data_IF_335690457660
#
_entry.id   IF_335690457660
#
_cell.length_a   1.000
_cell.length_b   1.000
_cell.length_c   1.000
_cell.angle_alpha   90.00
_cell.angle_beta   90.00
_cell.angle_gamma   90.00
#
_symmetry.space_group_name_H-M   'P 1'
#
loop_
_entity.id
_entity.type
_entity.pdbx_description
1 polymer ?
#
# COMPACT_ATOMS: atom_id res chain seq x y z
N UNK A 1 -46.48 -22.01 39.63
CA UNK A 1 -45.01 -22.06 39.40
C UNK A 1 -44.37 -21.96 38.33
N UNK A 2 -42.78 -21.83 38.30
CA UNK A 2 -41.98 -21.40 37.05
C UNK A 2 -41.21 -23.04 36.98
N UNK A 3 -40.81 -22.91 35.43
CA UNK A 3 -39.90 -24.00 34.63
C UNK A 3 -39.22 -23.40 34.15
N UNK A 4 -37.79 -23.72 34.12
CA UNK A 4 -36.63 -23.16 33.10
C UNK A 4 -37.00 -23.96 31.66
N UNK A 5 -36.74 -23.31 30.46
CA UNK A 5 -36.86 -23.64 28.91
C UNK A 5 -35.79 -23.18 28.47
N UNK A 6 -35.55 -23.85 27.39
CA UNK A 6 -33.74 -23.47 26.89
C UNK A 6 -34.58 -22.82 25.34
N UNK A 7 -33.87 -21.62 25.09
CA UNK A 7 -34.35 -21.06 24.10
C UNK A 7 -33.46 -21.19 22.32
N UNK A 8 -34.23 -21.20 21.08
CA UNK A 8 -33.62 -21.04 20.28
C UNK A 8 -33.77 -20.12 19.45
N UNK A 9 -32.81 -19.47 18.65
CA UNK A 9 -33.34 -18.55 17.30
C UNK A 9 -33.71 -19.18 16.44
N UNK A 10 -34.18 -18.07 15.15
CA UNK A 10 -34.66 -18.51 13.26
C UNK A 10 -33.75 -19.49 13.23
N UNK A 11 -32.40 -19.57 13.54
CA UNK A 11 -31.63 -20.94 12.66
C UNK A 11 -31.78 -22.08 13.59
N UNK A 12 -32.79 -22.10 14.66
CA UNK A 12 -32.72 -23.22 15.44
C UNK A 12 -31.13 -23.31 16.32
N UNK A 13 -30.90 -21.99 16.31
CA UNK A 13 -29.43 -22.17 17.54
C UNK A 13 -29.80 -21.93 19.04
N UNK A 14 -29.17 -22.37 19.74
CA UNK A 14 -29.27 -22.29 21.76
C UNK A 14 -28.85 -20.85 21.66
N UNK A 15 -29.99 -20.22 22.37
CA UNK A 15 -29.43 -18.46 22.55
C UNK A 15 -29.18 -18.33 24.13
N UNK A 16 -30.04 -19.16 25.04
CA UNK A 16 -29.96 -18.92 26.50
C UNK A 16 -31.27 -19.55 27.16
N UNK A 17 -31.63 -19.08 28.06
CA UNK A 17 -32.24 -20.34 28.83
C UNK A 17 -34.14 -18.73 29.19
N UNK A 18 -34.78 -19.24 29.52
CA UNK A 18 -36.35 -18.63 29.33
C UNK A 18 -36.67 -19.32 30.89
N UNK A 19 -37.87 -18.61 30.87
CA UNK A 19 -39.44 -19.32 31.84
C UNK A 19 -40.47 -19.57 31.48
N UNK A 20 -40.89 -20.73 31.61
CA UNK A 20 -42.36 -21.47 31.09
C UNK A 20 -43.12 -21.23 32.77
N UNK A 21 -44.31 -20.48 32.29
CA UNK A 21 -45.54 -20.56 33.59
C UNK A 21 -46.28 -21.44 33.84
N UNK A 22 -46.67 -21.91 34.74
CA UNK A 22 -47.58 -22.94 35.05
C UNK A 22 -49.30 -22.10 34.78
N UNK A 23 -49.98 -22.91 34.15
CA UNK A 23 -51.35 -22.99 33.40
C UNK A 23 -52.10 -22.55 35.09
N UNK A 24 -52.63 -20.95 34.70
CA UNK A 24 -53.44 -20.86 35.53
C UNK A 24 -55.06 -21.72 36.22
N UNK A 25 -55.43 -22.65 34.97
CA UNK A 25 -56.22 -23.75 34.68
C UNK A 25 -55.80 -25.14 35.06
N UNK A 26 -54.97 -25.38 35.02
CA UNK A 26 -54.20 -26.53 34.75
C UNK A 26 -53.11 -26.88 35.56
N UNK A 27 -53.34 -27.46 36.68
CA UNK A 27 -52.17 -27.62 37.84
C UNK A 27 -50.96 -28.79 37.20
N UNK A 28 -49.88 -28.42 37.35
CA UNK A 28 -48.84 -29.27 36.86
C UNK A 28 -48.28 -28.93 35.32
N UNK A 29 -49.44 -28.17 34.30
CA UNK A 29 -49.01 -27.85 32.96
C UNK A 29 -48.59 -26.34 32.92
N UNK A 30 -47.64 -26.65 32.01
CA UNK A 30 -46.53 -25.26 31.89
C UNK A 30 -46.54 -24.55 30.35
N UNK A 31 -47.19 -23.38 30.05
CA UNK A 31 -47.18 -22.67 28.84
C UNK A 31 -45.80 -22.47 28.67
N UNK A 32 -44.78 -23.76 27.65
CA UNK A 32 -43.92 -23.28 26.78
C UNK A 32 -43.72 -21.85 25.65
N UNK A 33 -43.30 -21.12 25.96
CA UNK A 33 -43.01 -19.85 24.90
C UNK A 33 -42.35 -20.66 23.31
N UNK A 34 -43.10 -19.99 22.55
CA UNK A 34 -42.24 -20.17 20.92
C UNK A 34 -41.17 -20.09 20.77
N UNK A 35 -40.08 -21.15 20.18
CA UNK A 35 -38.29 -21.17 20.05
C UNK A 35 -38.30 -21.43 21.73
N UNK A 36 -38.86 -22.61 22.27
CA UNK A 36 -38.53 -22.85 23.55
C UNK A 36 -38.70 -24.69 23.67
N UNK A 37 -37.68 -25.35 24.23
CA UNK A 37 -37.84 -26.30 24.74
C UNK A 37 -37.22 -27.31 26.01
N UNK A 38 -38.36 -27.94 26.28
CA UNK A 38 -37.87 -28.56 28.39
C UNK A 38 -36.65 -29.03 28.15
N UNK A 39 -35.66 -29.23 26.93
CA UNK A 39 -35.09 -30.43 26.85
C UNK A 39 -33.26 -29.59 27.01
N UNK A 40 -32.69 -29.73 28.00
CA UNK A 40 -31.81 -28.85 28.04
C UNK A 40 -30.33 -29.61 27.30
N UNK A 41 -29.70 -28.49 26.73
CA UNK A 41 -28.94 -28.12 25.52
C UNK A 41 -27.78 -28.94 26.34
N UNK A 42 -27.00 -29.95 25.37
CA UNK A 42 -25.45 -30.45 26.30
C UNK A 42 -24.68 -29.33 26.13
N UNK A 43 -23.34 -29.34 26.91
CA UNK A 43 -22.23 -28.43 27.20
C UNK A 43 -21.62 -27.42 26.24
N UNK A 44 -21.12 -26.24 26.05
CA UNK A 44 -20.53 -25.68 25.03
C UNK A 44 -19.58 -26.91 24.60
N UNK A 45 -19.07 -26.59 23.29
CA UNK A 45 -18.18 -27.47 22.61
C UNK A 45 -17.50 -26.40 21.77
N UNK A 46 -15.96 -25.90 22.07
CA UNK A 46 -15.60 -25.15 20.66
C UNK A 46 -15.45 -26.05 19.54
N UNK A 47 -15.75 -24.85 18.46
CA UNK A 47 -15.82 -24.76 17.45
C UNK A 47 -17.19 -25.39 16.87
N UNK A 48 -18.24 -25.52 17.54
CA UNK A 48 -19.68 -25.95 17.51
C UNK A 48 -20.81 -25.28 18.00
N UNK A 49 -22.29 -25.26 17.45
CA UNK A 49 -22.95 -24.38 17.23
C UNK A 49 -23.73 -25.40 18.32
N UNK A 50 -24.69 -25.25 19.26
CA UNK A 50 -26.04 -25.82 19.74
C UNK A 50 -27.24 -25.70 18.72
N UNK A 51 -27.48 -26.61 18.19
CA UNK A 51 -28.63 -26.66 17.19
C UNK A 51 -29.98 -27.40 17.70
N UNK A 52 -31.27 -27.46 17.47
CA UNK A 52 -32.43 -27.75 18.23
C UNK A 52 -33.37 -28.55 16.58
N UNK A 53 -32.95 -30.16 16.14
CA UNK A 53 -33.58 -30.50 15.76
C UNK A 53 -35.39 -30.97 15.36
N UNK A 54 -35.76 -30.23 16.85
CA UNK A 54 -37.42 -30.83 16.79
C UNK A 54 -37.10 -31.70 18.24
N UNK A 55 -36.43 -32.41 18.37
CA UNK A 55 -36.33 -33.44 19.20
C UNK A 55 -35.29 -33.72 20.30
N UNK A 56 -34.15 -33.22 19.66
CA UNK A 56 -32.69 -32.83 20.47
C UNK A 56 -31.92 -31.92 20.15
N UNK A 57 -30.84 -31.83 21.09
CA UNK A 57 -29.64 -30.24 20.25
C UNK A 57 -29.19 -31.43 19.82
N UNK A 58 -28.26 -30.78 19.00
CA UNK A 58 -27.23 -31.57 18.20
C UNK A 58 -25.82 -30.29 18.04
N UNK A 59 -24.61 -30.92 17.61
CA UNK A 59 -23.56 -30.06 17.53
C UNK A 59 -23.74 -29.75 16.06
N UNK A 60 -23.50 -28.18 15.27
CA UNK A 60 -23.11 -28.03 14.06
C UNK A 60 -21.83 -27.60 14.03
N UNK A 61 -20.92 -27.78 13.07
CA UNK A 61 -19.49 -27.30 13.02
C UNK A 61 -20.12 -25.95 12.74
N UNK A 62 -19.17 -24.90 13.37
CA UNK A 62 -18.85 -23.35 12.45
C UNK A 62 -17.89 -23.64 11.86
N UNK A 63 -18.31 -23.43 10.36
CA UNK A 63 -17.41 -23.22 9.49
C UNK A 63 -16.07 -22.61 9.34
N UNK A 64 -14.97 -23.00 9.51
CA UNK A 64 -13.78 -22.09 9.91
C UNK A 64 -13.32 -21.33 8.71
N UNK A 65 -13.41 -19.63 8.90
CA UNK A 65 -13.34 -18.94 8.08
C UNK A 65 -12.31 -19.33 7.94
N UNK A 66 -11.62 -19.46 6.34
CA UNK A 66 -10.68 -19.50 5.61
C UNK A 66 -9.42 -19.21 6.09
N UNK A 67 -8.57 -19.27 6.41
CA UNK A 67 -7.41 -18.32 6.50
C UNK A 67 -6.64 -17.71 5.31
N UNK A 68 -6.48 -16.67 5.62
CA UNK A 68 -6.17 -15.54 4.80
C UNK A 68 -4.89 -16.54 3.85
N UNK A 69 -5.23 -16.49 2.40
CA UNK A 69 -3.53 -16.90 1.84
C UNK A 69 -2.89 -16.40 2.22
N UNK A 70 -1.43 -17.07 2.13
CA UNK A 70 -0.20 -16.10 2.49
C UNK A 70 0.29 -15.90 0.87
N UNK A 71 0.59 -14.58 0.58
CA UNK A 71 0.68 -13.91 -0.52
C UNK A 71 1.65 -15.29 -1.58
N UNK A 72 1.70 -15.31 -2.55
CA UNK A 72 2.62 -16.30 -3.24
C UNK A 72 4.13 -15.38 -3.19
N UNK A 73 5.39 -16.41 -3.78
CA UNK A 73 6.34 -15.35 -3.66
C UNK A 73 6.38 -14.13 -5.13
N UNK A 74 5.65 -14.93 -6.54
CA UNK A 74 5.33 -14.10 -7.65
C UNK A 74 4.73 -13.25 -6.81
N UNK A 75 3.59 -13.19 -6.26
CA UNK A 75 2.77 -11.61 -5.76
C UNK A 75 4.15 -11.29 -5.07
N UNK A 76 4.75 -11.69 -3.85
CA UNK A 76 5.83 -10.75 -3.48
C UNK A 76 6.47 -10.18 -4.28
N UNK A 77 7.13 -10.87 -5.70
CA UNK A 77 8.36 -10.47 -6.22
C UNK A 77 7.44 -8.81 -7.24
N UNK A 78 6.12 -9.40 -7.58
CA UNK A 78 5.45 -8.10 -8.02
C UNK A 78 5.30 -7.04 -8.05
N UNK A 79 5.36 -6.83 -6.16
CA UNK A 79 4.89 -6.05 -5.31
C UNK A 79 6.66 -4.95 -5.14
N UNK A 80 7.46 -5.98 -4.85
CA UNK A 80 8.73 -5.45 -4.73
C UNK A 80 9.14 -4.70 -5.75
N UNK A 81 9.04 -5.24 -7.24
CA UNK A 81 9.23 -4.91 -8.58
C UNK A 81 8.71 -3.39 -9.01
N UNK A 82 7.03 -3.29 -8.02
CA UNK A 82 6.95 -1.82 -8.35
C UNK A 82 7.67 -0.86 -7.01
N UNK A 83 7.81 -1.39 -5.91
CA UNK A 83 8.09 -0.60 -5.03
C UNK A 83 9.86 0.22 -5.45
N UNK A 84 10.59 -1.42 -6.62
CA UNK A 84 11.88 -0.63 -6.81
C UNK A 84 11.31 0.61 -8.39
N UNK A 85 10.44 0.43 -9.12
CA UNK A 85 9.98 1.41 -9.90
C UNK A 85 9.84 2.68 -9.67
N UNK A 86 8.62 2.70 -8.15
CA UNK A 86 8.94 3.92 -7.75
C UNK A 86 9.91 4.79 -7.08
N UNK A 87 10.98 3.55 -6.45
CA UNK A 87 12.05 4.60 -6.05
C UNK A 87 12.79 4.93 -7.00
N UNK A 88 12.71 4.47 -8.49
CA UNK A 88 13.71 4.48 -9.20
C UNK A 88 12.62 6.05 -9.77
N UNK A 89 11.56 6.10 -10.26
CA UNK A 89 11.37 7.91 -10.55
C UNK A 89 11.27 8.69 -9.17
N UNK A 90 11.34 8.77 -8.22
CA UNK A 90 11.59 9.24 -6.88
C UNK A 90 12.89 9.52 -7.50
N UNK A 91 13.75 8.89 -7.13
CA UNK A 91 15.13 10.06 -7.46
C UNK A 91 15.21 9.99 -9.07
N UNK A 92 14.80 9.72 -10.26
CA UNK A 92 15.29 10.59 -11.09
C UNK A 92 14.08 11.60 -10.78
N UNK A 93 13.25 11.99 -10.04
CA UNK A 93 12.58 13.68 -10.03
C UNK A 93 12.99 14.17 -8.72
N UNK A 94 13.78 13.36 -8.09
CA UNK A 94 14.63 14.38 -6.90
C UNK A 94 15.32 15.38 -6.74
N UNK A 95 15.83 15.95 -7.84
CA UNK A 95 17.00 16.59 -8.12
C UNK A 95 17.64 15.99 -8.43
N UNK A 96 18.77 16.83 -9.33
CA UNK A 96 20.51 16.53 -9.32
C UNK A 96 21.31 17.87 -8.94
N UNK A 97 22.43 17.31 -9.07
CA UNK A 97 23.46 18.44 -9.12
C UNK A 97 24.49 18.13 -10.34
N UNK A 98 24.82 20.02 -9.89
CA UNK A 98 25.31 20.61 -10.88
C UNK A 98 26.41 21.40 -10.91
N UNK A 99 27.92 21.82 -11.79
CA UNK A 99 28.51 23.02 -11.11
C UNK A 99 29.06 23.25 -12.28
N UNK A 100 27.87 23.12 -13.41
CA UNK A 100 27.62 24.07 -15.00
C UNK A 100 27.32 25.73 -14.55
N UNK A 101 27.26 26.19 -13.10
CA UNK A 101 27.44 27.65 -12.78
C UNK A 101 28.41 27.97 -12.86
N UNK A 102 29.37 27.65 -12.57
CA UNK A 102 30.73 27.52 -11.52
C UNK A 102 30.86 27.04 -9.98
N UNK A 103 29.87 26.91 -9.41
CA UNK A 103 29.74 26.22 -8.23
C UNK A 103 28.34 24.76 -8.25
N UNK A 104 28.49 24.17 -6.92
CA UNK A 104 27.75 23.00 -6.57
C UNK A 104 26.49 23.37 -6.60
N UNK A 105 25.49 23.31 -7.30
CA UNK A 105 24.22 23.24 -7.31
C UNK A 105 23.35 22.63 -7.35
N UNK A 106 22.22 22.30 -6.91
CA UNK A 106 21.21 21.46 -6.64
C UNK A 106 20.00 21.96 -7.31
N UNK A 107 19.68 21.16 -8.50
CA UNK A 107 18.81 21.54 -9.19
C UNK A 107 17.35 20.78 -9.39
N UNK A 108 15.84 21.18 -9.65
CA UNK A 108 14.88 20.36 -9.64
C UNK A 108 15.09 19.27 -10.79
N UNK A 109 14.44 18.31 -11.22
CA UNK A 109 14.74 16.96 -12.01
C UNK A 109 13.21 16.76 -12.35
N UNK A 110 12.26 17.30 -11.75
CA UNK A 110 10.48 17.01 -12.09
C UNK A 110 10.19 16.90 -13.74
N UNK A 111 9.04 16.77 -14.16
CA UNK A 111 8.98 16.66 -15.17
C UNK A 111 8.73 17.20 -16.10
N UNK A 112 8.22 18.44 -15.52
CA UNK A 112 8.36 19.71 -16.40
C UNK A 112 10.07 20.46 -16.43
N UNK A 113 10.70 20.49 -15.56
CA UNK A 113 11.96 20.76 -15.69
C UNK A 113 12.87 19.97 -16.53
N UNK A 114 12.34 18.80 -16.81
CA UNK A 114 13.48 17.68 -18.02
C UNK A 114 12.95 18.47 -18.85
N UNK A 115 11.37 18.12 -19.46
CA UNK A 115 10.87 19.12 -20.79
C UNK A 115 11.32 20.53 -21.00
N UNK A 116 10.96 21.10 -20.26
CA UNK A 116 11.82 22.68 -20.24
C UNK A 116 13.19 22.52 -20.80
N UNK A 117 13.86 21.65 -20.34
CA UNK A 117 15.48 21.76 -20.25
C UNK A 117 15.75 21.14 -21.99
N UNK A 118 14.80 20.07 -22.40
CA UNK A 118 14.76 19.50 -23.54
C UNK A 118 15.09 20.71 -24.83
N UNK A 119 13.75 21.51 -24.26
CA UNK A 119 13.47 22.87 -24.93
C UNK A 119 14.20 23.82 -25.45
N UNK A 120 15.06 23.93 -24.20
CA UNK A 120 16.04 25.31 -23.78
C UNK A 120 17.48 24.12 -24.93
N UNK A 121 17.53 23.28 -24.67
CA UNK A 121 18.73 22.54 -25.57
C UNK A 121 18.69 22.36 -26.86
N UNK A 122 17.46 21.83 -27.29
CA UNK A 122 17.41 22.66 -28.72
C UNK A 122 17.65 23.63 -29.20
N UNK A 123 17.31 24.64 -28.96
CA UNK A 123 17.51 26.35 -29.43
C UNK A 123 18.79 26.73 -28.56
N UNK A 124 19.87 26.37 -27.98
CA UNK A 124 20.69 27.10 -26.92
C UNK A 124 21.70 27.12 -28.18
N UNK A 125 21.88 26.60 -29.53
CA UNK A 125 23.03 26.80 -30.33
C UNK A 125 21.99 27.95 -31.10
N UNK A 126 21.12 28.17 -31.81
CA UNK A 126 20.93 29.15 -32.53
C UNK A 126 20.43 30.84 -32.21
N UNK A 127 21.13 31.58 -33.33
CA UNK A 127 20.55 33.23 -33.30
C UNK A 127 19.44 33.86 -32.18
N UNK A 128 18.14 33.09 -31.91
CA UNK A 128 16.89 33.35 -31.35
C UNK A 128 17.96 32.79 -29.63
N UNK A 129 18.56 32.46 -29.62
CA UNK A 129 18.93 32.24 -28.00
C UNK A 129 19.04 33.13 -27.73
N UNK A 130 20.65 33.70 -27.99
CA UNK A 130 21.30 34.75 -28.03
C UNK A 130 20.36 36.38 -28.02
N UNK A 131 19.60 36.03 -28.60
CA UNK A 131 18.30 37.32 -28.53
C UNK A 131 17.64 37.49 -27.37
N UNK A 132 17.03 36.18 -27.50
CA UNK A 132 15.91 35.94 -26.25
C UNK A 132 16.72 36.32 -24.60
N UNK A 133 18.14 35.45 -24.31
CA UNK A 133 19.29 35.49 -23.25
C UNK A 133 20.33 35.93 -23.37
N UNK A 134 20.21 37.54 -23.54
CA UNK A 134 21.12 38.23 -23.82
C UNK A 134 21.95 38.36 -22.52
N UNK A 135 21.77 38.25 -21.24
CA UNK A 135 22.60 37.63 -20.21
C UNK A 135 22.71 36.39 -20.17
N UNK A 136 22.77 35.28 -20.10
CA UNK A 136 22.60 34.19 -19.74
C UNK A 136 20.92 33.41 -19.60
N UNK A 137 20.86 32.62 -19.67
CA UNK A 137 19.49 31.39 -19.87
C UNK A 137 19.17 31.76 -17.82
N UNK A 138 18.64 32.03 -17.67
CA UNK A 138 17.94 31.84 -16.23
C UNK A 138 17.20 30.54 -16.31
N UNK A 139 18.48 29.72 -15.01
CA UNK A 139 17.70 28.53 -14.37
C UNK A 139 17.84 28.89 -12.77
N UNK A 140 16.87 27.99 -12.61
CA UNK A 140 16.60 28.30 -10.66
C UNK A 140 17.25 26.97 -10.14
N UNK A 141 18.22 26.73 -9.00
CA UNK A 141 18.50 26.18 -8.41
C UNK A 141 18.81 26.85 -6.86
N UNK A 142 19.47 25.55 -5.86
CA UNK A 142 19.81 25.75 -4.50
C UNK A 142 20.88 25.51 -4.40
N UNK A 143 22.27 26.29 -4.33
CA UNK A 143 23.23 26.74 -3.70
C UNK A 143 23.66 25.59 -2.70
N UNK A 144 25.09 24.94 -2.61
CA UNK A 144 25.45 24.13 -1.42
C UNK A 144 25.03 24.83 -0.24
N UNK A 145 24.70 24.35 0.75
CA UNK A 145 23.86 24.41 2.20
C UNK A 145 22.74 25.44 2.11
N UNK A 146 22.21 25.63 0.93
CA UNK A 146 20.72 26.37 1.10
C UNK A 146 19.66 25.75 0.67
N UNK A 147 18.82 26.42 1.37
CA UNK A 147 17.02 25.69 1.18
C UNK A 147 16.80 26.39 0.33
N UNK A 148 16.78 27.70 0.37
CA UNK A 148 16.46 29.50 -1.14
C UNK A 148 16.91 28.91 -2.42
N UNK A 149 16.32 28.96 -3.33
CA UNK A 149 16.42 28.56 -4.70
C UNK A 149 16.47 30.39 -5.07
N UNK A 150 17.87 30.23 -5.54
CA UNK A 150 18.29 31.38 -6.44
C UNK A 150 18.24 31.11 -8.14
N UNK A 151 18.85 32.55 -8.64
CA UNK A 151 18.65 32.44 -10.15
C UNK A 151 19.92 32.52 -10.56
N UNK A 152 20.51 31.45 -11.89
CA UNK A 152 21.58 31.28 -12.02
C UNK A 152 21.70 31.84 -13.51
N UNK A 153 22.40 32.24 -13.78
CA UNK A 153 22.17 32.88 -15.93
C UNK A 153 23.40 32.54 -16.41
N UNK A 154 22.91 30.96 -16.90
CA UNK A 154 23.77 30.04 -17.50
C UNK A 154 24.21 30.28 -19.46
N UNK A 155 25.91 30.49 -19.33
CA UNK A 155 25.96 30.64 -20.76
C UNK A 155 25.14 29.29 -21.89
N UNK A 156 25.51 29.48 -23.17
CA UNK A 156 25.54 27.98 -23.77
C UNK A 156 25.50 26.75 -23.67
N UNK A 157 27.13 27.23 -23.14
CA UNK A 157 27.89 26.05 -23.18
C UNK A 157 27.07 25.41 -21.48
N UNK A 158 27.54 26.41 -20.52
CA UNK A 158 26.77 25.78 -19.24
C UNK A 158 25.70 25.38 -19.48
N UNK A 159 24.80 25.49 -20.20
CA UNK A 159 23.11 24.86 -20.36
C UNK A 159 23.02 23.52 -20.97
N UNK A 160 24.47 23.67 -22.26
CA UNK A 160 24.41 22.04 -22.40
C UNK A 160 25.07 21.13 -21.75
N UNK A 161 26.60 21.60 -20.60
CA UNK A 161 26.83 21.00 -19.23
C UNK A 161 25.59 20.80 -18.40
N UNK A 162 24.36 21.52 -18.11
CA UNK A 162 23.33 21.18 -16.61
C UNK A 162 22.30 20.43 -17.81
N UNK A 163 22.35 20.25 -18.54
CA UNK A 163 21.55 19.06 -19.31
C UNK A 163 22.23 17.81 -19.57
N UNK A 164 23.31 17.64 -20.15
CA UNK A 164 24.33 16.25 -19.78
C UNK A 164 24.07 16.07 -18.53
N UNK A 165 24.23 16.49 -17.28
CA UNK A 165 24.22 16.46 -16.14
C UNK A 165 22.93 15.78 -15.70
N UNK A 166 21.97 16.26 -16.00
CA UNK A 166 20.66 16.09 -15.89
C UNK A 166 20.48 14.19 -16.60
N UNK A 167 21.05 14.35 -18.04
CA UNK A 167 21.11 13.11 -18.68
C UNK A 167 21.48 11.94 -17.98
N UNK A 168 23.12 12.26 -17.30
CA UNK A 168 23.76 11.23 -16.67
C UNK A 168 23.26 11.09 -15.14
N UNK A 169 22.39 11.52 -14.15
CA UNK A 169 21.66 11.79 -13.53
C UNK A 169 20.73 10.33 -13.23
N UNK A 170 20.07 10.89 -14.74
CA UNK A 170 18.69 9.92 -15.07
C UNK A 170 19.40 8.77 -15.67
N UNK A 171 20.27 8.61 -15.90
CA UNK A 171 21.17 6.84 -16.34
C UNK A 171 21.44 6.27 -15.41
N UNK A 172 22.49 6.79 -14.13
CA UNK A 172 22.55 6.31 -13.00
C UNK A 172 21.50 5.77 -12.29
N UNK A 173 19.90 6.63 -12.33
CA UNK A 173 19.43 6.24 -11.54
C UNK A 173 18.32 5.02 -11.77
N UNK A 174 18.65 5.28 -13.78
CA UNK A 174 17.59 3.56 -14.12
C UNK A 174 18.65 2.52 -14.02
N UNK A 175 19.88 2.75 -14.09
CA UNK A 175 21.02 1.86 -14.11
C UNK A 175 20.56 1.05 -12.41
N UNK A 176 20.94 2.05 -11.40
CA UNK A 176 20.52 1.28 -10.19
C UNK A 176 18.73 0.38 -10.45
N UNK A 177 17.99 1.26 -10.53
CA UNK A 177 16.79 0.40 -10.64
C UNK A 177 16.18 -0.95 -11.40
N UNK A 178 17.22 -1.00 -12.68
CA UNK A 178 17.73 -2.05 -13.02
C UNK A 178 18.21 -3.27 -12.13
N UNK A 179 19.57 -2.64 -11.66
CA UNK A 179 20.18 -3.35 -11.02
C UNK A 179 19.40 -4.35 -9.93
N UNK A 180 18.51 -3.10 -9.06
CA UNK A 180 17.68 -3.99 -8.21
C UNK A 180 16.35 -4.84 -8.42
N UNK A 181 15.75 -4.99 -9.57
CA UNK A 181 14.91 -5.60 -10.11
C UNK A 181 15.54 -6.51 -10.69
N UNK A 182 17.09 -6.59 -11.18
CA UNK A 182 17.86 -8.04 -11.38
C UNK A 182 17.48 -8.95 -9.81
N UNK A 183 18.46 -8.34 -8.66
CA UNK A 183 17.90 -8.88 -7.20
C UNK A 183 16.54 -9.18 -7.37
N UNK A 184 15.78 -8.52 -6.91
CA UNK A 184 14.38 -8.99 -7.18
C UNK A 184 13.98 -10.54 -7.49
N UNK A 185 13.99 -10.27 -9.11
CA UNK A 185 13.90 -11.43 -10.01
C UNK A 185 14.53 -12.58 -9.62
N UNK A 186 15.96 -12.82 -8.88
CA UNK A 186 16.93 -13.49 -8.49
C UNK A 186 16.30 -14.30 -7.12
N UNK A 187 15.28 -13.56 -6.20
CA UNK A 187 15.12 -13.91 -5.21
C UNK A 187 14.58 -15.36 -5.06
N UNK A 188 14.63 -16.10 -4.04
CA UNK A 188 13.91 -17.65 -3.90
C UNK A 188 12.95 -17.56 -3.17
N UNK A 189 13.29 -16.52 -1.95
CA UNK A 189 12.38 -16.15 -0.67
C UNK A 189 11.80 -15.13 -0.26
N UNK A 190 11.08 -14.99 0.34
CA UNK A 190 10.68 -13.74 1.02
C UNK A 190 11.73 -12.98 1.75
N UNK A 191 12.59 -13.84 2.71
CA UNK A 191 13.31 -13.40 3.88
C UNK A 191 14.91 -12.43 2.29
N UNK A 192 15.06 -13.18 1.27
CA UNK A 192 15.92 -12.82 0.16
C UNK A 192 14.98 -11.19 -0.27
N UNK A 193 13.83 -11.48 -0.92
CA UNK A 193 13.31 -9.85 -1.20
C UNK A 193 13.29 -8.98 0.02
N UNK A 194 13.14 -9.36 0.95
CA UNK A 194 12.60 -8.10 2.39
C UNK A 194 14.08 -7.84 3.08
N UNK A 195 15.30 -8.38 2.32
CA UNK A 195 16.59 -8.13 2.87
C UNK A 195 17.17 -7.43 1.29
N UNK A 196 16.57 -6.84 0.11
CA UNK A 196 16.91 -5.79 -0.96
C UNK A 196 16.02 -4.28 0.01
N UNK A 197 17.27 -3.44 0.23
CA UNK A 197 16.82 -1.90 0.77
C UNK A 197 16.70 -1.37 -0.80
N UNK A 198 16.01 -0.52 -0.41
CA UNK A 198 15.90 1.22 -1.83
C UNK A 198 16.28 2.23 -0.54
N UNK A 199 17.75 2.49 -0.93
CA UNK A 199 18.37 3.63 -0.45
C UNK A 199 18.25 4.89 -1.40
#
# INVERSE_FOLDING_TARGET
MTKTVYRYDENNCYIGTDRAFESPLEKGVFHIPANCTEIEPPEEKEGFKIKWNGEVWEYEEIPKEPEPEQPTLDELKAKKLAEVDAWTAAKITGGFTSECSGELVRYDSDKDTQLTMQGIALNVNTDRFAVEYPTGCPVRGYADGSTDKTIFYLTPEQVLEWCADLSTHIGTCKQAGWSKQAEVNAAQSKEELDAIILD
#
